data_IF_451574650301
#
_entry.id   IF_451574650301
#
_cell.length_a   1.000
_cell.length_b   1.000
_cell.length_c   1.000
_cell.angle_alpha   90.00
_cell.angle_beta   90.00
_cell.angle_gamma   90.00
#
_symmetry.space_group_name_H-M   'P 1'
#
loop_
_entity.id
_entity.type
_entity.pdbx_description
1 polymer ?
#
# COMPACT_ATOMS: atom_id res chain seq x y z
N UNK A 1 -5.05 -17.26 25.06
CA UNK A 1 -5.94 -16.47 23.78
C UNK A 1 -4.60 -15.95 22.65
N UNK A 2 -4.29 -16.77 21.95
CA UNK A 2 -2.53 -16.10 21.27
C UNK A 2 -3.41 -15.31 20.09
N UNK A 3 -3.18 -14.18 20.29
CA UNK A 3 -3.49 -13.10 19.33
C UNK A 3 -2.48 -13.31 18.57
N UNK A 4 -3.17 -13.82 17.07
CA UNK A 4 -2.26 -13.67 16.16
C UNK A 4 -2.24 -12.48 15.60
N UNK A 5 -1.61 -11.38 16.04
CA UNK A 5 -1.02 -10.24 15.40
C UNK A 5 -0.67 -10.66 13.95
N UNK A 6 -1.36 -10.29 13.18
CA UNK A 6 -1.01 -10.11 11.28
C UNK A 6 0.18 -9.57 12.02
N UNK A 7 1.22 -10.16 11.39
CA UNK A 7 2.82 -9.24 11.48
C UNK A 7 2.30 -8.47 10.43
N UNK A 8 2.26 -7.26 10.38
CA UNK A 8 2.38 -5.51 9.81
C UNK A 8 3.50 -6.03 8.86
N UNK A 9 3.81 -6.55 8.14
CA UNK A 9 5.09 -7.20 6.96
C UNK A 9 5.33 -6.12 6.26
N UNK A 10 4.54 -5.11 5.95
CA UNK A 10 4.61 -3.86 5.66
C UNK A 10 5.75 -3.13 5.50
N UNK A 11 6.93 -2.40 5.08
CA UNK A 11 7.96 -1.05 5.77
C UNK A 11 7.77 -0.09 4.98
N UNK A 12 8.07 1.17 5.07
CA UNK A 12 8.40 2.04 4.43
C UNK A 12 9.03 1.97 3.51
N UNK A 13 8.73 2.00 1.65
CA UNK A 13 9.47 1.82 0.60
C UNK A 13 8.93 0.72 0.03
N UNK A 14 8.35 -0.38 0.56
CA UNK A 14 8.08 -1.68 -0.04
C UNK A 14 6.98 -0.95 -1.06
N UNK A 15 7.13 -1.66 -1.98
CA UNK A 15 6.08 -1.77 -3.34
C UNK A 15 5.21 -3.13 -3.23
N UNK A 16 3.63 -1.91 -3.20
CA UNK A 16 2.11 -2.73 -3.27
C UNK A 16 1.76 -2.87 -4.81
N UNK A 17 0.93 -3.97 -4.86
CA UNK A 17 -0.41 -3.66 -6.14
C UNK A 17 -1.85 -3.68 -5.24
N UNK A 18 -2.12 -2.33 -5.32
CA UNK A 18 -3.84 -2.36 -5.51
C UNK A 18 -4.71 -3.23 -5.83
N UNK A 19 -5.31 -3.87 -4.66
CA UNK A 19 -6.23 -4.90 -4.93
C UNK A 19 -7.87 -4.33 -4.84
N UNK A 20 -8.33 -3.15 -4.36
CA UNK A 20 -9.63 -2.87 -4.08
C UNK A 20 -9.75 -1.33 -4.18
N UNK A 21 -10.87 -0.54 -4.54
CA UNK A 21 -11.45 1.27 -4.43
C UNK A 21 -11.05 1.52 -5.88
N UNK A 22 -10.94 2.62 -6.13
CA UNK A 22 -9.98 3.67 -7.11
C UNK A 22 -9.18 3.25 -7.53
N UNK A 23 -8.19 3.19 -7.06
CA UNK A 23 -6.26 2.76 -7.62
C UNK A 23 -6.74 0.97 -8.11
N UNK A 24 -7.32 0.42 -7.65
CA UNK A 24 -7.71 -1.64 -8.49
C UNK A 24 -6.47 -1.31 -9.23
N UNK A 25 -5.58 -2.13 -9.07
CA UNK A 25 -4.69 -2.49 -10.36
C UNK A 25 -3.12 -1.50 -10.59
N UNK A 26 -3.14 -0.99 -9.67
CA UNK A 26 -2.10 0.26 -9.86
C UNK A 26 -1.06 -0.06 -8.74
N UNK A 27 0.26 0.32 -8.93
CA UNK A 27 1.07 0.47 -8.52
C UNK A 27 1.48 1.61 -7.40
N UNK A 28 1.84 1.00 -5.86
CA UNK A 28 1.68 2.01 -5.60
C UNK A 28 3.27 1.56 -4.30
N UNK A 29 3.45 2.58 -4.10
CA UNK A 29 5.43 2.77 -2.89
C UNK A 29 4.50 2.93 -1.25
N UNK A 30 4.85 2.29 -0.40
CA UNK A 30 4.62 2.08 0.84
C UNK A 30 5.20 3.38 1.69
N UNK A 31 4.91 4.39 1.85
CA UNK A 31 5.25 5.89 3.09
C UNK A 31 5.53 5.34 4.06
N UNK A 32 4.27 5.11 4.67
CA UNK A 32 4.07 4.72 6.46
C UNK A 32 3.30 3.86 6.34
N UNK A 33 3.57 3.33 7.03
CA UNK A 33 2.67 1.47 7.59
C UNK A 33 2.26 2.01 9.00
N UNK A 34 0.97 1.89 8.98
CA UNK A 34 0.14 2.07 10.59
C UNK A 34 -0.26 0.17 10.90
N UNK A 35 -0.90 0.69 11.77
CA UNK A 35 -1.28 -0.90 12.82
C UNK A 35 -2.52 -1.87 12.20
N UNK A 36 -3.36 -0.66 11.39
CA UNK A 36 -4.45 -1.44 10.34
C UNK A 36 -4.76 -0.71 8.95
N UNK A 37 -3.33 0.08 8.91
CA UNK A 37 -3.78 0.85 6.82
C UNK A 37 -1.67 1.36 6.83
N UNK A 38 -2.23 1.51 5.93
CA UNK A 38 -0.96 2.12 5.50
C UNK A 38 -0.59 3.26 4.34
N UNK A 39 -0.13 4.44 4.38
CA UNK A 39 -0.04 5.45 3.48
C UNK A 39 0.41 4.88 2.24
N UNK A 40 0.42 4.92 0.79
CA UNK A 40 1.09 4.72 0.42
C UNK A 40 1.03 5.89 -1.10
N UNK A 41 2.20 5.58 -1.87
CA UNK A 41 2.26 6.69 -3.15
C UNK A 41 2.12 5.92 -4.45
N UNK A 42 1.19 6.52 -5.21
CA UNK A 42 1.20 5.87 -6.72
C UNK A 42 2.12 6.16 -7.32
N UNK A 43 2.80 5.11 -8.44
CA UNK A 43 3.82 5.24 -8.86
C UNK A 43 3.44 6.40 -10.41
N UNK A 44 2.15 6.24 -11.06
CA UNK A 44 1.86 7.22 -11.98
C UNK A 44 1.70 8.25 -11.82
N UNK A 45 1.66 9.57 -11.93
CA UNK A 45 1.47 10.83 -12.13
C UNK A 45 0.11 10.49 -12.56
N UNK A 46 -0.92 11.54 -11.91
CA UNK A 46 -1.34 11.98 -12.30
C UNK A 46 -2.03 13.24 -13.14
N UNK A 47 -2.75 13.64 -13.67
CA UNK A 47 -2.67 14.77 -15.02
C UNK A 47 -2.38 16.26 -14.89
N UNK A 48 -1.93 16.47 -13.05
CA UNK A 48 -1.13 17.50 -13.16
C UNK A 48 0.42 17.20 -12.68
N UNK A 49 0.65 16.10 -13.17
CA UNK A 49 1.80 16.06 -12.49
C UNK A 49 2.58 15.36 -11.04
N UNK A 50 1.22 15.61 -10.27
CA UNK A 50 1.39 15.40 -9.27
C UNK A 50 1.63 13.36 -8.77
N UNK A 51 1.78 13.03 -8.14
CA UNK A 51 1.86 11.36 -7.05
C UNK A 51 1.02 11.22 -6.11
N UNK A 52 -0.34 11.07 -6.60
CA UNK A 52 -1.65 10.57 -5.78
C UNK A 52 -1.07 9.71 -4.34
N UNK A 53 -1.63 9.98 -3.18
CA UNK A 53 -1.50 9.29 -2.09
C UNK A 53 -2.69 9.05 -1.69
N UNK A 54 -2.93 8.01 -1.17
CA UNK A 54 -4.13 6.71 -0.73
C UNK A 54 -3.63 6.15 0.99
N UNK A 55 -4.34 6.46 1.17
CA UNK A 55 -4.40 5.26 2.62
C UNK A 55 -5.37 3.98 2.31
N UNK A 56 -4.99 2.38 2.50
CA UNK A 56 -5.24 1.52 2.10
C UNK A 56 -5.19 0.70 3.34
N UNK A 57 -5.97 -0.08 4.02
CA UNK A 57 -6.07 -1.31 4.66
C UNK A 57 -5.29 -2.56 4.42
N UNK A 58 -4.81 -2.97 5.57
CA UNK A 58 -3.51 -4.29 4.98
C UNK A 58 -4.43 -5.23 4.22
N UNK A 59 -5.76 -5.28 3.62
CA UNK A 59 -6.45 -6.06 3.22
C UNK A 59 -6.97 -5.85 1.76
N UNK A 60 -6.75 -4.34 1.20
CA UNK A 60 -6.77 -3.39 0.13
C UNK A 60 -5.44 -3.88 -0.74
N UNK A 61 -4.65 -4.38 -0.51
CA UNK A 61 -3.10 -4.64 -1.23
C UNK A 61 -2.59 -5.73 -0.97
N UNK A 62 -1.59 -6.14 -2.05
CA UNK A 62 -0.94 -7.16 -1.86
C UNK A 62 0.97 -6.47 -2.32
N UNK A 63 2.08 -7.04 -1.25
CA UNK A 63 2.70 -6.53 -1.16
C UNK A 63 3.42 -7.70 -2.82
N UNK A 64 4.45 -6.46 -3.53
CA UNK A 64 5.30 -6.98 -4.73
C UNK A 64 6.52 -6.98 -3.97
N UNK A 65 7.10 -8.53 -4.08
CA UNK A 65 8.55 -8.91 -3.30
C UNK A 65 9.25 -8.88 -4.96
N UNK A 66 10.23 -8.02 -5.00
CA UNK A 66 11.01 -8.11 -5.97
C UNK A 66 11.68 -9.95 -5.69
N UNK A 67 11.52 -10.70 -6.06
CA UNK A 67 12.33 -11.61 -6.51
C UNK A 67 13.68 -11.22 -6.66
#
# INVERSE_FOLDING_TARGET
MSEEQEEVLVQSGDQILITAGDYKGELAKVITPYTNSISAEMEKRDEEGAKPRTVLKHAEYEIVEKA
#
